data_IF_559028764184
#
_entry.id   IF_559028764184
#
_cell.length_a   1.000
_cell.length_b   1.000
_cell.length_c   1.000
_cell.angle_alpha   90.00
_cell.angle_beta   90.00
_cell.angle_gamma   90.00
#
_symmetry.space_group_name_H-M   'P 1'
#
loop_
_entity.id
_entity.type
_entity.pdbx_description
1 polymer ?
#
# COMPACT_ATOMS: atom_id res chain seq x y z
N UNK A 1 -45.36 -27.72 -45.11
CA UNK A 1 -44.89 -26.30 -45.85
C UNK A 1 -45.33 -25.20 -44.83
N UNK A 2 -44.41 -24.61 -43.70
CA UNK A 2 -44.35 -23.28 -43.38
C UNK A 2 -43.74 -22.46 -44.16
N UNK A 3 -44.25 -21.35 -44.43
CA UNK A 3 -43.58 -20.02 -45.24
C UNK A 3 -42.66 -19.19 -44.06
N UNK A 4 -41.62 -19.29 -44.13
CA UNK A 4 -41.34 -17.83 -43.64
C UNK A 4 -41.00 -16.52 -44.59
N UNK A 5 -41.83 -15.81 -44.08
CA UNK A 5 -41.80 -14.73 -44.41
C UNK A 5 -41.35 -13.04 -43.62
N UNK A 6 -39.60 -12.69 -44.25
CA UNK A 6 -39.19 -11.87 -44.32
C UNK A 6 -39.66 -10.64 -44.20
N UNK A 7 -40.00 -10.05 -43.25
CA UNK A 7 -40.20 -8.72 -42.59
C UNK A 7 -40.23 -8.24 -41.04
N UNK A 8 -39.50 -7.52 -40.45
CA UNK A 8 -39.86 -5.82 -39.91
C UNK A 8 -39.38 -6.49 -38.16
N UNK A 9 -38.05 -6.13 -38.06
CA UNK A 9 -37.76 -5.15 -37.21
C UNK A 9 -38.64 -4.13 -36.03
N UNK A 10 -37.43 -4.18 -34.47
CA UNK A 10 -37.69 -3.25 -33.65
C UNK A 10 -38.53 -4.23 -32.91
N UNK A 11 -38.36 -4.61 -31.53
CA UNK A 11 -37.89 -3.37 -30.82
C UNK A 11 -37.52 -4.14 -29.23
N UNK A 12 -36.34 -3.82 -28.34
CA UNK A 12 -35.75 -3.61 -27.21
C UNK A 12 -36.45 -4.48 -26.35
N UNK A 13 -35.43 -5.74 -25.57
CA UNK A 13 -35.57 -5.93 -24.44
C UNK A 13 -34.48 -5.54 -23.63
N UNK A 14 -33.95 -4.73 -22.30
CA UNK A 14 -32.78 -4.54 -21.90
C UNK A 14 -32.14 -5.57 -21.39
N UNK A 15 -30.88 -5.90 -21.38
CA UNK A 15 -29.45 -6.55 -21.38
C UNK A 15 -29.01 -5.54 -19.59
N UNK A 16 -29.71 -6.32 -18.72
CA UNK A 16 -29.59 -6.00 -17.45
C UNK A 16 -29.09 -7.25 -16.38
N UNK A 17 -27.84 -7.13 -17.17
CA UNK A 17 -26.53 -7.82 -16.95
C UNK A 17 -25.82 -6.96 -15.61
N UNK A 18 -26.60 -6.53 -14.42
CA UNK A 18 -26.03 -6.39 -13.32
C UNK A 18 -24.47 -7.28 -13.26
N UNK A 19 -23.43 -7.16 -13.56
CA UNK A 19 -22.10 -7.71 -13.05
C UNK A 19 -21.66 -7.08 -11.25
N UNK A 20 -22.72 -8.72 -10.42
CA UNK A 20 -21.92 -8.56 -9.15
C UNK A 20 -20.78 -8.11 -9.34
N UNK A 21 -21.24 -6.96 -8.46
CA UNK A 21 -19.26 -6.92 -7.97
C UNK A 21 -18.89 -7.05 -6.73
N UNK A 22 -18.66 -8.67 -6.62
CA UNK A 22 -18.46 -9.84 -5.80
C UNK A 22 -17.03 -9.21 -5.12
N UNK A 23 -17.17 -7.86 -3.76
CA UNK A 23 -16.82 -8.10 -3.11
C UNK A 23 -15.17 -8.61 -2.70
N UNK A 24 -14.37 -7.52 -3.59
CA UNK A 24 -12.63 -7.50 -3.18
C UNK A 24 -12.87 -6.73 -1.56
N UNK A 25 -13.09 -7.90 -0.85
CA UNK A 25 -12.68 -7.47 0.89
C UNK A 25 -11.73 -8.55 0.76
N UNK A 26 -10.77 -8.43 -0.03
CA UNK A 26 -9.11 -8.52 0.17
C UNK A 26 -8.80 -8.03 2.00
N UNK A 27 -8.73 -8.90 2.55
CA UNK A 27 -8.05 -8.41 3.92
C UNK A 27 -7.37 -7.72 3.74
N UNK A 28 -7.36 -6.24 4.61
CA UNK A 28 -6.31 -5.68 5.10
C UNK A 28 -5.35 -6.10 6.19
N UNK A 29 -5.19 -7.13 5.45
CA UNK A 29 -3.73 -8.24 6.41
C UNK A 29 -2.98 -7.45 5.34
N UNK A 30 -2.20 -6.23 6.22
CA UNK A 30 -1.06 -6.03 6.38
C UNK A 30 -0.06 -5.72 5.44
N UNK A 31 -0.35 -5.35 4.11
CA UNK A 31 0.27 -4.41 3.03
C UNK A 31 0.40 -2.79 3.84
N UNK A 32 1.84 -2.73 4.67
CA UNK A 32 2.20 -1.10 4.92
C UNK A 32 2.94 -1.08 4.32
N UNK A 33 2.59 -0.31 3.15
CA UNK A 33 3.97 -0.53 2.09
C UNK A 33 5.05 1.48 2.45
N UNK A 34 3.99 2.24 2.75
CA UNK A 34 4.41 3.26 3.28
C UNK A 34 5.19 3.35 4.51
N UNK A 35 4.70 2.25 5.42
CA UNK A 35 5.61 2.12 6.55
C UNK A 35 6.95 1.30 6.60
N UNK A 36 6.51 0.40 5.52
CA UNK A 36 7.63 -0.24 5.06
C UNK A 36 9.04 0.47 4.24
N UNK A 37 8.53 1.40 3.28
CA UNK A 37 9.12 2.23 3.03
C UNK A 37 9.45 3.29 3.83
N UNK A 38 9.33 3.78 4.85
CA UNK A 38 9.62 4.74 5.70
C UNK A 38 10.83 4.19 6.72
N UNK A 39 10.71 2.76 6.87
CA UNK A 39 11.78 2.15 7.61
C UNK A 39 12.92 2.01 7.37
N UNK A 40 12.90 1.63 5.68
CA UNK A 40 14.15 1.10 4.69
C UNK A 40 14.55 2.52 4.29
N UNK A 41 14.06 4.01 3.93
CA UNK A 41 14.57 5.45 4.15
C UNK A 41 15.63 5.58 5.36
N UNK A 42 14.82 5.26 6.71
CA UNK A 42 15.36 5.03 8.16
C UNK A 42 16.71 4.49 8.27
N UNK A 43 16.31 3.26 7.56
CA UNK A 43 18.22 2.41 7.87
C UNK A 43 19.18 2.96 6.87
N UNK A 44 18.69 3.31 5.57
CA UNK A 44 19.31 4.08 4.74
C UNK A 44 19.96 5.20 5.34
N UNK A 45 19.56 5.92 5.96
CA UNK A 45 19.35 7.58 7.06
C UNK A 45 20.83 7.28 7.65
N UNK A 46 20.52 6.13 8.57
CA UNK A 46 21.14 5.50 9.87
C UNK A 46 22.57 5.11 9.29
N UNK A 47 22.66 4.27 8.12
CA UNK A 47 23.60 3.90 7.23
C UNK A 47 25.05 5.31 7.28
N UNK A 48 24.06 6.72 6.25
CA UNK A 48 24.67 7.37 5.85
C UNK A 48 25.60 8.61 7.41
N UNK A 49 24.58 8.20 8.22
CA UNK A 49 25.28 8.98 9.45
C UNK A 49 26.05 8.29 10.19
N UNK A 50 26.01 7.17 10.47
CA UNK A 50 27.03 6.19 10.86
C UNK A 50 28.83 6.44 10.42
N UNK A 51 28.36 6.15 8.90
CA UNK A 51 29.52 6.65 8.19
C UNK A 51 30.00 8.28 7.68
N UNK A 52 29.16 8.80 8.42
CA UNK A 52 29.60 10.16 8.29
C UNK A 52 30.76 10.79 9.27
N UNK A 53 31.91 11.36 8.94
CA UNK A 53 32.67 12.14 10.06
C UNK A 53 33.10 13.66 9.63
N UNK A 54 33.14 14.31 9.99
CA UNK A 54 33.54 14.28 11.86
C UNK A 54 31.96 14.39 12.54
N UNK A 55 31.53 14.59 14.05
CA UNK A 55 30.36 14.30 14.53
C UNK A 55 29.94 16.23 14.02
N UNK A 56 29.78 17.06 13.50
CA UNK A 56 29.74 17.98 13.34
C UNK A 56 29.20 18.92 14.56
N UNK A 57 29.87 19.05 15.91
CA UNK A 57 29.24 20.04 16.75
C UNK A 57 28.15 18.84 17.83
N UNK A 58 28.50 17.76 17.25
CA UNK A 58 27.49 16.66 18.24
C UNK A 58 25.96 16.11 17.24
N UNK A 59 25.98 16.95 16.22
CA UNK A 59 24.28 16.88 15.29
C UNK A 59 24.33 15.43 14.80
N UNK A 60 25.65 14.77 14.49
CA UNK A 60 25.55 13.90 13.57
C UNK A 60 24.91 12.30 15.06
N UNK A 61 25.51 12.84 15.90
CA UNK A 61 25.44 11.87 17.38
C UNK A 61 24.09 11.72 17.49
N UNK A 62 23.35 12.96 17.56
CA UNK A 62 22.05 13.52 18.05
C UNK A 62 20.93 13.02 16.88
N UNK A 63 21.43 13.34 15.82
CA UNK A 63 20.49 12.62 14.40
C UNK A 63 20.36 11.11 14.67
N UNK A 64 21.77 10.55 14.64
CA UNK A 64 21.80 9.09 14.64
C UNK A 64 20.96 8.40 15.71
N UNK A 65 20.40 8.96 17.12
CA UNK A 65 19.45 9.05 18.05
C UNK A 65 18.38 8.96 17.73
N UNK A 66 17.75 9.68 17.11
CA UNK A 66 16.29 10.33 16.42
C UNK A 66 16.24 9.30 15.40
N UNK A 67 16.67 9.01 14.31
CA UNK A 67 16.71 7.92 13.26
C UNK A 67 16.88 6.66 14.04
N UNK A 68 17.21 6.03 15.64
CA UNK A 68 17.39 4.90 16.06
C UNK A 68 15.63 4.85 16.65
N UNK A 69 14.95 5.87 17.38
CA UNK A 69 13.93 6.15 17.89
C UNK A 69 13.01 5.70 16.59
N UNK A 70 12.94 6.48 16.16
CA UNK A 70 12.19 6.63 14.73
C UNK A 70 11.57 5.03 13.76
N UNK A 71 12.96 4.54 14.00
CA UNK A 71 12.68 3.34 13.70
C UNK A 71 12.22 1.92 14.22
N UNK A 72 12.41 2.50 15.43
CA UNK A 72 11.69 1.75 16.56
C UNK A 72 10.30 1.50 16.63
N UNK A 73 9.65 2.84 16.45
CA UNK A 73 8.24 3.19 16.46
C UNK A 73 7.51 2.76 15.07
N UNK A 74 7.89 2.82 13.85
CA UNK A 74 7.77 2.01 12.68
C UNK A 74 7.85 0.49 12.96
N UNK A 75 8.92 -0.46 13.44
CA UNK A 75 8.90 -1.45 13.51
C UNK A 75 7.69 -1.41 14.66
N UNK A 76 7.35 -1.01 15.76
CA UNK A 76 6.32 -1.66 16.65
C UNK A 76 4.65 -1.00 15.41
N UNK A 77 4.75 -0.06 14.72
CA UNK A 77 3.20 0.21 14.59
C UNK A 77 3.31 -0.80 13.05
N UNK A 78 4.13 -1.21 12.10
CA UNK A 78 4.11 -2.61 11.28
C UNK A 78 3.35 -3.76 12.15
N UNK A 79 4.40 -4.00 13.48
CA UNK A 79 3.83 -5.05 14.49
C UNK A 79 2.47 -4.54 14.96
N UNK A 80 1.88 -3.73 15.10
CA UNK A 80 0.75 -3.52 15.57
C UNK A 80 -0.31 -3.89 14.67
N UNK A 81 -0.27 -2.98 13.37
CA UNK A 81 -1.08 -3.50 12.52
C UNK A 81 -1.42 -5.10 11.70
N UNK A 82 -0.19 -5.68 12.22
CA UNK A 82 0.07 -7.70 11.77
C UNK A 82 -0.66 -8.30 13.08
N UNK A 83 -1.35 -7.49 14.05
CA UNK A 83 -1.98 -8.29 15.04
C UNK A 83 -3.02 -7.83 15.40
N UNK A 84 -3.48 -6.84 14.77
CA UNK A 84 -5.16 -6.34 14.64
C UNK A 84 -5.51 -5.73 13.59
#
# INVERSE_FOLDING_TARGET
MPRFTRRELLAAAPAVGIAAVLAASTEARADQPHMEAALDALKAARTQLDAAAPDKGGHRAAALRLVRQAIAEVERGIGFARRH
#
